data_IF_510174468294
#
_entry.id   IF_510174468294
#
_cell.length_a   1.000
_cell.length_b   1.000
_cell.length_c   1.000
_cell.angle_alpha   90.00
_cell.angle_beta   90.00
_cell.angle_gamma   90.00
#
_symmetry.space_group_name_H-M   'P 1'
#
loop_
_entity.id
_entity.type
_entity.pdbx_description
1 polymer ?
#
# COMPACT_ATOMS: atom_id res chain seq x y z
N UNK A 1 -4.33 16.73 -16.85
CA UNK A 1 -4.04 17.21 -15.69
C UNK A 1 -3.41 16.51 -14.40
N UNK A 2 -2.49 15.64 -14.10
CA UNK A 2 -2.59 15.07 -13.51
C UNK A 2 -2.01 15.53 -12.20
N UNK A 3 -3.34 15.11 -10.88
CA UNK A 3 -3.02 15.67 -9.97
C UNK A 3 -1.82 15.07 -9.58
N UNK A 4 -0.54 16.11 -9.26
CA UNK A 4 0.27 15.06 -8.57
C UNK A 4 0.22 15.89 -7.23
N UNK A 5 -0.46 15.18 -6.58
CA UNK A 5 -0.57 15.08 -5.12
C UNK A 5 0.51 14.76 -4.12
N UNK A 6 1.36 15.89 -3.59
CA UNK A 6 2.70 14.60 -2.89
C UNK A 6 2.31 13.74 -2.40
N UNK A 7 3.16 12.57 -2.32
CA UNK A 7 3.16 11.44 -1.70
C UNK A 7 2.94 11.80 0.36
N UNK A 8 2.27 10.80 0.70
CA UNK A 8 1.96 11.03 2.28
C UNK A 8 3.42 11.34 2.79
N UNK A 9 3.45 12.18 4.06
CA UNK A 9 5.14 12.21 4.42
C UNK A 9 5.04 11.67 6.22
N UNK A 10 3.48 11.74 6.32
CA UNK A 10 3.22 11.11 7.56
C UNK A 10 2.23 10.20 7.71
N UNK A 11 2.72 9.16 8.26
CA UNK A 11 1.96 7.58 8.54
C UNK A 11 0.53 8.50 8.73
N UNK A 12 -0.60 7.01 7.89
CA UNK A 12 -1.67 6.89 8.19
C UNK A 12 -1.78 7.07 9.58
N UNK A 13 -2.92 7.73 10.49
CA UNK A 13 -3.82 7.48 11.52
C UNK A 13 -4.29 6.20 11.64
N UNK A 14 -4.72 5.34 12.52
CA UNK A 14 -5.09 3.90 12.36
C UNK A 14 -6.71 4.66 12.91
N UNK A 15 -7.53 2.97 12.38
CA UNK A 15 -8.54 3.21 12.13
C UNK A 15 -9.05 2.46 13.01
N UNK A 16 -8.39 2.19 14.03
CA UNK A 16 -8.40 0.93 14.89
C UNK A 16 -7.75 1.26 16.11
N UNK A 17 -7.85 0.27 17.06
CA UNK A 17 -6.74 0.11 18.28
C UNK A 17 -5.42 -0.95 17.60
N UNK A 18 -4.65 -0.27 17.16
CA UNK A 18 -3.35 -1.17 16.40
C UNK A 18 -2.57 0.16 16.20
N UNK A 19 -1.30 -0.18 15.88
CA UNK A 19 0.06 1.13 15.29
C UNK A 19 0.15 1.15 13.61
N UNK A 20 0.27 2.05 13.59
CA UNK A 20 0.53 1.70 11.81
C UNK A 20 1.75 1.49 11.02
N UNK A 21 3.39 1.22 11.91
CA UNK A 21 3.78 0.10 11.98
C UNK A 21 4.74 -0.48 12.90
N UNK A 22 5.39 -1.82 13.08
CA UNK A 22 6.33 -1.51 13.70
C UNK A 22 6.97 -2.00 14.01
N UNK A 23 8.92 -1.63 14.33
CA UNK A 23 10.13 -2.20 14.34
C UNK A 23 10.46 -2.64 15.27
N UNK A 24 10.96 -4.10 15.09
CA UNK A 24 11.10 -5.11 15.58
C UNK A 24 12.72 -5.31 15.40
N UNK A 25 14.40 -5.44 15.92
CA UNK A 25 15.75 -5.52 15.65
C UNK A 25 15.79 -4.86 13.98
N UNK A 26 15.97 -5.36 13.15
CA UNK A 26 15.61 -4.70 11.89
C UNK A 26 14.98 -4.68 10.74
N UNK A 27 13.94 -5.51 11.24
CA UNK A 27 12.79 -5.60 10.43
C UNK A 27 11.35 -4.22 10.96
N UNK A 28 10.78 -3.87 9.84
CA UNK A 28 9.67 -2.98 10.15
C UNK A 28 8.45 -3.72 9.25
N UNK A 29 7.31 -4.22 10.02
CA UNK A 29 6.26 -3.87 9.61
C UNK A 29 5.04 -3.38 9.40
N UNK A 30 4.22 -2.93 8.40
CA UNK A 30 3.26 -1.99 8.25
C UNK A 30 1.97 -3.07 9.07
N UNK A 31 0.92 -1.94 9.26
CA UNK A 31 -0.65 -2.44 8.96
C UNK A 31 -0.83 -2.58 7.60
N UNK A 32 -2.21 -3.39 7.22
CA UNK A 32 -2.76 -3.36 6.49
C UNK A 32 -2.98 -1.47 5.85
N UNK A 33 -3.14 -1.16 4.98
CA UNK A 33 -2.96 0.02 4.14
C UNK A 33 -3.93 0.33 3.33
N UNK A 34 -4.97 1.15 3.73
CA UNK A 34 -5.73 1.40 2.58
C UNK A 34 -5.65 2.93 1.82
N UNK A 35 -6.12 2.93 0.67
CA UNK A 35 -6.35 3.65 -0.01
C UNK A 35 -6.38 5.56 0.79
N UNK A 36 -6.56 5.90 1.65
CA UNK A 36 -7.24 7.14 2.26
C UNK A 36 -6.09 8.23 2.22
N UNK A 37 -6.04 9.47 1.71
CA UNK A 37 -5.90 10.97 1.92
C UNK A 37 -6.68 11.57 2.93
N UNK A 38 -5.74 11.86 3.58
CA UNK A 38 -5.88 12.53 4.79
C UNK A 38 -7.10 11.90 5.82
N UNK A 39 -7.12 10.62 5.86
CA UNK A 39 -8.42 10.04 6.53
C UNK A 39 -9.33 9.42 5.72
N UNK A 40 -9.32 9.93 4.69
CA UNK A 40 -10.59 9.37 3.85
C UNK A 40 -10.06 8.74 2.91
N UNK A 41 -11.18 7.57 2.77
CA UNK A 41 -11.24 6.87 1.27
C UNK A 41 -11.39 7.13 0.19
N UNK A 42 -10.13 7.37 -0.87
CA UNK A 42 -10.34 7.87 -2.07
C UNK A 42 -11.40 7.50 -3.04
N UNK A 43 -12.02 6.50 -2.67
CA UNK A 43 -13.23 5.72 -3.85
C UNK A 43 -13.56 4.22 -2.81
N UNK A 44 -14.33 3.72 -2.69
CA UNK A 44 -14.67 2.60 -2.17
C UNK A 44 -15.46 1.30 -3.61
N UNK A 45 -16.01 0.54 -3.09
CA UNK A 45 -16.53 -0.62 -3.98
C UNK A 45 -15.10 -1.62 -4.40
N UNK A 46 -15.36 -2.55 -5.05
CA UNK A 46 -15.45 -3.80 -5.61
C UNK A 46 -14.25 -3.62 -7.25
N UNK A 47 -13.40 -3.87 -7.35
CA UNK A 47 -12.22 -3.61 -8.59
C UNK A 47 -13.22 -4.94 -9.48
N UNK A 48 -13.50 -4.48 -10.79
CA UNK A 48 -14.15 -4.98 -11.75
C UNK A 48 -15.93 -4.79 -11.37
N UNK A 49 -16.56 -3.86 -10.61
CA UNK A 49 -17.86 -3.88 -10.16
C UNK A 49 -17.62 -1.83 -10.46
N UNK A 50 -17.84 -1.70 -9.17
CA UNK A 50 -17.93 -0.54 -9.30
C UNK A 50 -16.23 0.46 -9.17
N UNK A 51 -15.66 -0.11 -9.51
CA UNK A 51 -14.15 0.66 -9.22
C UNK A 51 -13.51 -0.41 -10.67
N UNK A 52 -12.80 0.27 -11.35
CA UNK A 52 -11.78 0.07 -12.98
C UNK A 52 -10.22 -0.42 -12.16
N UNK A 53 -10.01 -1.18 -13.08
CA UNK A 53 -8.74 -1.21 -12.91
C UNK A 53 -7.69 -0.10 -12.97
N UNK A 54 -7.85 0.82 -13.67
CA UNK A 54 -6.85 2.20 -13.84
C UNK A 54 -7.62 2.79 -12.54
N UNK A 55 -8.47 2.73 -11.61
CA UNK A 55 -8.75 3.50 -10.97
C UNK A 55 -8.24 2.47 -9.39
N UNK A 56 -8.40 0.98 -9.37
CA UNK A 56 -7.82 0.70 -8.71
C UNK A 56 -6.40 0.58 -8.72
N UNK A 57 -5.24 0.89 -9.98
CA UNK A 57 -3.76 1.26 -10.11
C UNK A 57 -3.75 2.61 -9.25
N UNK A 58 -4.38 3.38 -9.34
CA UNK A 58 -4.44 4.50 -8.62
C UNK A 58 -4.47 4.33 -7.00
N UNK A 59 -5.49 3.67 -6.82
CA UNK A 59 -5.93 3.78 -5.59
C UNK A 59 -4.35 2.79 -5.01
N UNK A 60 -3.68 1.95 -5.34
CA UNK A 60 -2.64 0.80 -4.85
C UNK A 60 -1.56 1.52 -4.61
N UNK A 61 -1.18 2.57 -5.49
CA UNK A 61 0.05 3.73 -5.78
C UNK A 61 -0.69 4.33 -4.15
N UNK A 62 -1.48 5.03 -4.31
CA UNK A 62 -1.57 5.61 -2.72
C UNK A 62 -1.32 4.71 -1.45
N UNK A 63 -1.97 3.66 -1.09
CA UNK A 63 -2.20 2.85 -0.05
C UNK A 63 -0.51 2.53 -0.10
N UNK A 64 0.24 1.84 -1.02
CA UNK A 64 1.31 1.97 -0.62
C UNK A 64 2.73 3.18 -0.39
N UNK A 65 1.72 4.37 -0.76
CA UNK A 65 2.64 5.42 -0.07
C UNK A 65 2.21 5.31 0.94
N UNK A 66 1.52 5.35 1.59
CA UNK A 66 0.94 5.28 2.85
C UNK A 66 1.51 4.20 3.65
N UNK A 67 2.05 2.58 3.50
CA UNK A 67 2.69 2.26 3.93
C UNK A 67 4.03 2.53 4.07
N UNK A 68 4.84 2.99 2.99
CA UNK A 68 6.38 3.51 2.89
C UNK A 68 6.12 4.57 4.20
N UNK A 69 5.29 5.24 4.20
CA UNK A 69 5.18 7.06 5.34
C UNK A 69 4.89 5.81 6.89
N UNK A 70 4.55 5.04 6.42
CA UNK A 70 4.20 3.86 8.04
C UNK A 70 5.70 3.79 8.80
N UNK A 71 6.60 3.57 7.79
CA UNK A 71 7.94 2.44 8.02
C UNK A 71 8.47 3.50 7.95
N UNK A 72 8.83 4.47 7.74
CA UNK A 72 9.44 5.69 7.74
C UNK A 72 9.26 6.99 9.06
N UNK A 73 7.84 6.56 9.37
CA UNK A 73 7.50 7.04 10.67
C UNK A 73 8.72 6.33 12.18
N UNK A 74 8.74 4.82 11.82
CA UNK A 74 9.70 4.45 12.90
C UNK A 74 11.06 4.63 13.00
N UNK A 75 11.39 5.12 11.67
CA UNK A 75 12.87 5.06 11.16
C UNK A 75 13.53 6.51 11.88
N UNK A 76 14.74 6.63 12.46
CA UNK A 76 15.55 7.60 12.11
C UNK A 76 15.92 8.47 11.61
N UNK A 77 15.79 9.75 10.80
CA UNK A 77 16.88 10.35 9.63
C UNK A 77 17.74 9.45 8.98
N UNK A 78 17.66 9.34 7.61
CA UNK A 78 19.08 8.84 7.27
C UNK A 78 18.94 7.00 7.09
N UNK A 79 18.40 6.99 7.87
CA UNK A 79 17.99 5.33 7.73
C UNK A 79 17.59 5.17 6.53
N UNK A 80 18.50 3.52 6.23
CA UNK A 80 17.45 3.05 5.11
C UNK A 80 16.97 1.80 4.67
N UNK A 81 16.22 1.57 4.19
CA UNK A 81 15.24 0.28 4.14
C UNK A 81 15.12 -0.28 2.89
N UNK A 82 14.61 -1.76 2.59
CA UNK A 82 14.21 -2.58 1.71
C UNK A 82 13.18 -3.32 1.84
N UNK A 83 12.11 -2.91 1.12
CA UNK A 83 10.82 -4.44 0.96
C UNK A 83 11.32 -4.82 0.49
N UNK A 84 10.42 -6.24 1.83
CA UNK A 84 11.14 -7.47 1.27
C UNK A 84 9.85 -8.87 0.94
N UNK A 85 8.75 -7.84 1.44
CA UNK A 85 7.23 -8.53 1.01
C UNK A 85 6.62 -7.71 0.85
N UNK A 86 5.55 -7.53 -0.07
CA UNK A 86 4.38 -6.61 -0.14
C UNK A 86 3.27 -8.03 -0.25
N UNK A 87 1.85 -7.46 0.59
CA UNK A 87 1.13 -8.23 0.23
C UNK A 87 -0.54 -7.01 -0.08
N UNK A 88 -1.06 -7.47 -1.13
CA UNK A 88 -2.15 -6.79 -2.05
C UNK A 88 -3.22 -7.56 -1.72
N UNK A 89 -4.62 -7.25 -0.85
CA UNK A 89 -5.54 -7.82 -0.42
C UNK A 89 -6.22 -6.71 -1.62
N UNK A 90 -7.02 -7.28 -2.31
CA UNK A 90 -8.01 -6.39 -3.34
C UNK A 90 -9.45 -7.07 -3.17
N UNK A 91 -10.52 -6.25 -3.08
CA UNK A 91 -12.08 -6.36 -3.08
C UNK A 91 -12.15 -6.66 -4.42
N UNK A 92 -12.70 -7.78 -4.79
CA UNK A 92 -12.82 -8.47 -6.21
C UNK A 92 -14.97 -8.56 -6.64
N UNK A 93 -14.91 -8.13 -7.81
CA UNK A 93 -16.21 -8.70 -8.20
C UNK A 93 -16.28 -9.89 -8.11
N UNK A 94 -17.07 -10.49 -8.47
CA UNK A 94 -16.87 -12.39 -8.86
C UNK A 94 -16.66 -12.23 -10.08
N UNK A 95 -15.56 -13.49 -10.53
CA UNK A 95 -15.25 -13.65 -11.73
C UNK A 95 -13.29 -12.69 -11.93
N UNK A 96 -13.71 -11.90 -11.12
CA UNK A 96 -12.26 -10.88 -11.65
C UNK A 96 -11.21 -11.67 -11.17
N UNK A 97 -10.13 -11.24 -12.22
CA UNK A 97 -8.81 -12.16 -11.71
C UNK A 97 -7.40 -11.06 -12.79
N UNK A 98 -7.70 -9.98 -12.86
CA UNK A 98 -6.49 -9.07 -13.44
C UNK A 98 -5.70 -9.05 -11.75
N UNK A 99 -5.59 -9.27 -10.99
CA UNK A 99 -4.91 -8.67 -9.70
C UNK A 99 -3.62 -8.60 -10.05
N UNK A 100 -2.69 -8.88 -10.14
CA UNK A 100 -1.57 -8.67 -10.76
C UNK A 100 -0.98 -7.13 -11.27
N UNK A 101 -2.36 -7.11 -12.13
CA UNK A 101 -2.30 -5.86 -12.91
C UNK A 101 -2.84 -4.95 -12.02
N UNK A 102 -3.63 -4.91 -10.93
CA UNK A 102 -3.79 -3.97 -9.97
C UNK A 102 -2.70 -3.44 -9.26
N UNK A 103 -1.85 -4.97 -8.45
CA UNK A 103 -1.06 -4.87 -8.07
C UNK A 103 0.39 -4.18 -8.62
N UNK A 104 0.67 -4.32 -9.71
CA UNK A 104 1.77 -2.97 -10.71
C UNK A 104 1.08 -1.94 -10.01
N UNK A 105 0.21 -1.44 -9.92
CA UNK A 105 0.57 0.32 -9.33
C UNK A 105 1.07 0.41 -8.28
N UNK A 106 0.98 -0.62 -7.44
CA UNK A 106 2.02 -0.01 -5.58
C UNK A 106 3.55 -0.25 -6.49
N UNK A 107 3.82 -1.38 -6.99
CA UNK A 107 5.00 -2.12 -7.56
C UNK A 107 5.41 -0.33 -8.27
N UNK A 108 5.25 0.27 -9.34
CA UNK A 108 5.74 1.24 -10.21
C UNK A 108 6.07 2.01 -8.57
N UNK A 109 5.19 2.28 -7.73
CA UNK A 109 5.93 3.63 -6.70
C UNK A 109 6.84 2.96 -6.48
N UNK A 110 6.75 2.00 -5.73
CA UNK A 110 8.40 1.49 -4.61
C UNK A 110 9.56 1.29 -6.15
N UNK A 111 9.46 1.23 -7.65
CA UNK A 111 10.34 1.40 -8.44
C UNK A 111 11.19 2.37 -8.88
N UNK A 112 10.02 3.32 -8.51
CA UNK A 112 10.05 5.06 -8.49
C UNK A 112 10.88 5.80 -7.55
N UNK A 113 10.58 4.93 -6.72
CA UNK A 113 10.90 5.82 -5.01
C UNK A 113 12.20 5.15 -4.76
N UNK A 114 12.50 3.88 -4.60
CA UNK A 114 13.65 2.99 -4.25
C UNK A 114 14.55 2.49 -5.22
N UNK A 115 14.05 2.66 -6.37
CA UNK A 115 14.77 1.99 -7.33
C UNK A 115 14.50 0.44 -8.18
N UNK A 116 14.48 -0.03 -9.12
CA UNK A 116 14.06 -1.04 -9.47
C UNK A 116 14.64 -2.37 -9.11
N UNK A 117 16.06 -2.55 -8.04
CA UNK A 117 16.22 -3.54 -7.42
C UNK A 117 15.36 -3.44 -6.02
N UNK A 118 14.70 -2.94 -5.95
CA UNK A 118 14.49 -2.93 -4.36
C UNK A 118 12.62 -3.18 -4.42
N UNK A 119 12.24 -3.65 -5.61
CA UNK A 119 10.77 -4.73 -5.75
C UNK A 119 10.95 -5.69 -4.92
N UNK A 120 9.92 -6.10 -3.80
CA UNK A 120 9.64 -6.85 -3.24
C UNK A 120 8.75 -8.55 -3.79
N UNK A 121 9.52 -9.64 -3.30
CA UNK A 121 8.23 -10.23 -3.08
C UNK A 121 6.82 -10.06 -2.76
N UNK A 122 6.06 -10.52 -4.28
CA UNK A 122 4.57 -10.32 -3.51
C UNK A 122 3.70 -10.74 -3.74
N UNK A 123 2.70 -10.67 -2.88
CA UNK A 123 1.44 -11.58 -2.78
C UNK A 123 0.40 -10.64 -3.47
N UNK A 124 -0.60 -11.17 -4.58
CA UNK A 124 -1.90 -10.35 -4.67
C UNK A 124 -3.00 -11.34 -4.55
N UNK A 125 -4.21 -11.04 -3.60
CA UNK A 125 -4.88 -11.79 -3.88
C UNK A 125 -6.59 -11.08 -3.68
N UNK A 126 -7.55 -11.88 -4.15
CA UNK A 126 -9.29 -11.54 -4.03
C UNK A 126 -9.72 -11.38 -3.13
N UNK A 127 -10.55 -10.55 -2.04
CA UNK A 127 -11.04 -11.21 -0.96
C UNK A 127 -12.56 -10.28 -1.00
N UNK A 128 -13.03 -11.03 -0.08
CA UNK A 128 -14.86 -10.32 -0.02
C UNK A 128 -15.03 -9.33 0.23
N UNK A 129 -14.22 -8.31 1.45
CA UNK A 129 -14.46 -7.04 2.01
C UNK A 129 -13.24 -6.64 2.24
N UNK A 130 -12.61 -5.44 2.52
CA UNK A 130 -12.40 -4.56 3.26
C UNK A 130 -12.75 -3.86 4.37
N UNK A 131 -11.50 -3.08 5.25
CA UNK A 131 -12.78 -2.28 5.92
C UNK A 131 -12.99 -0.82 5.10
N UNK A 132 -14.36 -0.41 5.33
CA UNK A 132 -15.12 0.67 4.82
C UNK A 132 -15.18 0.88 3.08
N UNK A 133 -15.05 -0.92 3.01
CA UNK A 133 -15.50 -1.14 1.46
C UNK A 133 -14.47 -0.71 0.50
N UNK A 134 -13.30 -0.38 1.11
CA UNK A 134 -12.22 -0.17 0.60
C UNK A 134 -11.80 -0.69 -0.61
N UNK A 135 -11.01 -0.25 -2.26
CA UNK A 135 -11.21 -1.41 -3.15
C UNK A 135 -9.84 -2.60 -2.71
N UNK A 136 -8.81 -2.02 -2.02
CA UNK A 136 -7.54 -2.86 -2.21
C UNK A 136 -7.16 -2.32 -0.58
N UNK A 137 -5.88 -2.99 0.37
CA UNK A 137 -5.30 -2.96 1.18
C UNK A 137 -3.80 -3.68 1.02
N UNK A 138 -2.99 -3.00 1.35
CA UNK A 138 -1.73 -3.28 1.55
C UNK A 138 -1.07 -3.00 2.51
N UNK A 139 -0.09 -4.25 3.14
CA UNK A 139 1.03 -4.54 3.87
C UNK A 139 2.45 -4.65 3.08
N UNK A 140 3.25 -4.04 4.09
CA UNK A 140 4.54 -4.04 3.71
C UNK A 140 5.32 -4.89 4.92
N UNK A 141 6.52 -5.24 4.61
CA UNK A 141 7.81 -5.65 5.41
C UNK A 141 8.77 -5.63 4.98
N UNK A 142 9.69 -5.22 5.59
CA UNK A 142 10.61 -4.13 5.21
C UNK A 142 12.11 -4.47 5.89
N UNK A 143 13.48 -4.49 5.94
CA UNK A 143 14.45 -4.60 6.58
C UNK A 143 15.31 -3.84 6.24
N UNK A 144 15.92 -3.05 7.82
CA UNK A 144 17.06 -1.84 7.49
C UNK A 144 18.21 -2.69 6.82
N UNK A 145 18.47 -1.60 6.14
CA UNK A 145 20.15 -1.75 5.42
C UNK A 145 21.37 -0.97 5.73
N UNK A 146 21.07 -0.13 6.03
CA UNK A 146 22.21 1.12 7.21
C UNK A 146 21.45 1.88 7.84
#
# INVERSE_FOLDING_TARGET
MSDHSAAPTIAPRPQGRYVPAVLAGDTVRTAGMTPRRDGTLILTGRVGAEVTVDEARTAAALAVDNALAAIRSTLRDGTTFRPVEMIVYIATAPGFTDLSVVADGASAVIERELGPDALPARTAVGVHTLPGAAPLEIALTAVLTT
#
